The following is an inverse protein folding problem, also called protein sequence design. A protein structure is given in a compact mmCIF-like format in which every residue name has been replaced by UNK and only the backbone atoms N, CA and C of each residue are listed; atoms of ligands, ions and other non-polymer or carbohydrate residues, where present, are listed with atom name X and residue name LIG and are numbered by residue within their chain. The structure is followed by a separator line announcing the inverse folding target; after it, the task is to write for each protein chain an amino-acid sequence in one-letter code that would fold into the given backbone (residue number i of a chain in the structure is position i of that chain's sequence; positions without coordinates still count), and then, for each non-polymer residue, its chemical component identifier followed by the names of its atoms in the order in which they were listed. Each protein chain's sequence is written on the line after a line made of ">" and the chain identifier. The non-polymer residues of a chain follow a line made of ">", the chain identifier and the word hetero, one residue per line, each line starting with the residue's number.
data_IF_487791409732
#
_entry.id   IF_487791409732
#
_cell.length_a   1.000
_cell.length_b   1.000
_cell.length_c   1.000
_cell.angle_alpha   90.00
_cell.angle_beta   90.00
_cell.angle_gamma   90.00
#
_symmetry.space_group_name_H-M   'P 1'
#
loop_
_entity.id
_entity.type
_entity.pdbx_description
1 polymer ?
#
# COMPACT_ATOMS: atom_id res chain seq x y z
N UNK A 1 -4.88 18.11 -20.68
CA UNK A 1 -4.20 16.92 -20.85
C UNK A 1 -4.46 16.35 -19.55
N UNK A 2 -5.75 15.71 -18.53
CA UNK A 2 -5.32 14.85 -17.56
C UNK A 2 -4.92 13.55 -17.92
N UNK A 3 -3.60 13.59 -17.38
CA UNK A 3 -2.79 12.38 -17.38
C UNK A 3 -3.73 11.50 -16.29
N UNK A 4 -4.96 10.10 -16.92
CA UNK A 4 -5.46 9.61 -15.80
C UNK A 4 -4.44 8.48 -15.45
N UNK A 5 -3.68 8.96 -14.42
CA UNK A 5 -3.14 7.77 -13.95
C UNK A 5 -3.87 6.95 -13.56
N UNK A 6 -4.22 5.59 -13.88
CA UNK A 6 -4.72 4.48 -13.95
C UNK A 6 -3.82 3.62 -12.58
N UNK A 7 -4.11 4.14 -11.48
CA UNK A 7 -3.09 3.65 -10.06
C UNK A 7 -3.94 2.03 -9.78
N UNK A 8 -3.58 0.80 -11.21
CA UNK A 8 -4.53 -0.33 -10.80
C UNK A 8 -3.19 -0.64 -9.90
N UNK A 9 -3.57 -1.27 -8.26
CA UNK A 9 -2.80 -2.17 -7.41
C UNK A 9 -2.78 -3.36 -8.25
N UNK A 10 -2.22 -4.22 -7.55
CA UNK A 10 -1.64 -5.64 -7.61
C UNK A 10 -2.57 -6.36 -5.99
N UNK A 11 -2.73 -7.26 -5.99
CA UNK A 11 -2.98 -7.84 -4.67
C UNK A 11 -2.39 -7.27 -3.28
N UNK A 12 -1.03 -7.71 -3.95
CA UNK A 12 0.83 -7.00 -2.69
C UNK A 12 0.96 -5.85 -2.76
N UNK A 13 0.55 -5.00 -3.62
CA UNK A 13 0.36 -3.26 -3.50
C UNK A 13 -0.66 -2.99 -2.76
N UNK A 14 -1.42 -3.43 -2.36
CA UNK A 14 -3.34 -3.39 -1.75
C UNK A 14 -2.55 -3.99 -0.41
N UNK A 15 -1.57 -4.80 0.05
CA UNK A 15 -1.48 -5.35 1.34
C UNK A 15 -0.05 -4.11 1.97
N UNK A 16 0.44 -3.51 1.18
CA UNK A 16 1.69 -2.86 1.08
C UNK A 16 1.37 -1.15 1.22
N UNK A 17 0.05 -1.03 0.42
CA UNK A 17 -0.29 0.04 0.40
C UNK A 17 -1.10 0.51 2.38
N UNK A 18 -2.11 -0.65 3.05
CA UNK A 18 -2.38 -0.96 4.05
C UNK A 18 -1.29 -0.54 5.11
N UNK A 19 -0.09 -1.36 4.70
CA UNK A 19 0.76 -1.01 5.79
C UNK A 19 1.44 0.43 6.10
N UNK A 20 1.89 0.47 4.42
CA UNK A 20 2.03 1.72 4.77
C UNK A 20 0.96 3.20 4.97
N UNK A 21 0.34 3.05 4.92
CA UNK A 21 -1.51 4.03 5.42
C UNK A 21 -1.35 3.93 7.36
N UNK A 22 -1.93 2.63 7.39
CA UNK A 22 -1.67 2.71 9.01
C UNK A 22 -0.14 3.20 9.77
N UNK A 23 0.96 3.03 9.25
CA UNK A 23 2.33 3.38 9.59
C UNK A 23 2.16 4.79 9.52
N UNK A 24 1.80 5.56 8.41
CA UNK A 24 1.38 7.01 7.99
C UNK A 24 0.24 7.92 9.03
N UNK A 25 -0.84 7.05 10.20
CA UNK A 25 -1.67 7.41 10.48
C UNK A 25 -1.40 8.75 11.30
N UNK A 26 -0.40 8.45 12.27
CA UNK A 26 0.16 9.59 12.80
C UNK A 26 0.59 10.74 12.53
N UNK A 27 0.95 10.73 11.32
CA UNK A 27 1.22 11.93 10.91
C UNK A 27 2.36 12.15 9.72
N UNK A 28 3.17 10.95 10.64
CA UNK A 28 4.92 11.19 10.07
C UNK A 28 5.27 9.40 9.94
N UNK A 29 5.84 8.95 8.85
CA UNK A 29 5.98 7.69 8.80
C UNK A 29 7.38 7.81 9.21
N UNK A 30 8.16 6.78 10.29
CA UNK A 30 9.61 6.61 11.03
C UNK A 30 10.28 5.55 10.14
N UNK A 31 11.50 5.95 9.30
CA UNK A 31 12.19 5.13 9.00
C UNK A 31 12.09 3.87 9.38
N UNK A 32 11.94 3.51 10.76
CA UNK A 32 11.85 2.02 11.23
C UNK A 32 10.64 1.37 10.54
N UNK A 33 9.58 2.22 10.54
CA UNK A 33 8.39 1.74 9.62
C UNK A 33 8.53 1.30 8.65
N UNK A 34 9.18 1.98 7.76
CA UNK A 34 9.55 1.68 6.27
C UNK A 34 10.33 0.37 5.60
N UNK A 35 11.72 0.46 7.19
CA UNK A 35 12.62 -0.94 6.94
C UNK A 35 11.85 -1.45 7.41
N UNK A 36 10.47 -1.90 8.85
CA UNK A 36 9.97 -2.59 8.88
C UNK A 36 8.78 -3.81 7.85
N UNK A 37 8.10 -2.57 7.24
CA UNK A 37 7.28 -2.41 6.13
C UNK A 37 8.35 -3.77 5.27
N UNK A 38 9.32 -2.60 4.80
CA UNK A 38 10.11 -3.71 3.39
C UNK A 38 11.00 -5.00 3.99
N UNK A 39 11.04 -5.55 5.08
CA UNK A 39 11.29 -6.71 6.04
C UNK A 39 10.16 -7.63 5.46
N UNK A 40 8.97 -7.00 6.07
CA UNK A 40 8.01 -8.02 5.91
C UNK A 40 7.71 -7.89 3.95
N UNK A 41 7.95 -7.62 3.32
CA UNK A 41 8.03 -7.56 1.90
C UNK A 41 8.94 -8.62 1.24
N UNK A 42 10.14 -8.64 2.03
CA UNK A 42 11.21 -9.09 1.54
C UNK A 42 10.90 -10.76 2.09
N UNK A 43 10.12 -11.31 3.20
CA UNK A 43 10.53 -12.49 4.25
C UNK A 43 9.29 -13.18 4.01
N UNK A 44 7.86 -12.03 3.84
CA UNK A 44 6.34 -13.33 3.63
C UNK A 44 6.55 -14.01 2.45
N UNK A 45 6.10 -15.45 2.68
CA UNK A 45 5.46 -15.95 1.07
C UNK A 45 4.78 -15.35 0.14
N UNK A 46 3.65 -14.47 0.93
CA UNK A 46 2.49 -13.88 0.17
C UNK A 46 3.22 -13.35 -0.91
N UNK A 47 4.73 -12.22 -0.75
CA UNK A 47 5.13 -11.38 -1.54
C UNK A 47 6.28 -12.15 -2.47
N UNK A 48 5.88 -13.22 -2.72
CA UNK A 48 7.47 -14.12 -3.19
C UNK A 48 7.38 -13.91 -4.32
N UNK A 49 6.67 -13.04 -5.42
CA UNK A 49 6.44 -12.82 -6.87
C UNK A 49 6.33 -11.07 -7.17
N UNK A 50 6.34 -10.74 -5.79
CA UNK A 50 5.94 -9.07 -5.53
C UNK A 50 7.24 -8.58 -6.73
N UNK A 51 6.95 -7.57 -7.49
CA UNK A 51 8.04 -6.71 -8.04
C UNK A 51 8.32 -5.32 -7.15
N UNK A 52 9.84 -5.95 -6.81
CA UNK A 52 9.89 -4.57 -5.73
C UNK A 52 10.57 -3.60 -6.00
N UNK A 53 9.94 -2.90 -7.39
CA UNK A 53 10.69 -1.66 -8.56
C UNK A 53 9.08 -1.03 -7.98
N UNK A 54 7.84 -1.59 -7.68
CA UNK A 54 6.63 -1.41 -7.17
C UNK A 54 6.69 -0.64 -5.55
N UNK A 55 7.53 -1.04 -5.25
CA UNK A 55 7.27 -0.69 -3.89
C UNK A 55 7.55 0.95 -3.58
N UNK A 56 8.54 1.28 -3.97
CA UNK A 56 8.33 3.02 -4.20
C UNK A 56 7.87 3.51 -4.77
N UNK A 57 6.56 2.98 -5.55
CA UNK A 57 5.59 3.49 -6.16
C UNK A 57 4.70 3.66 -5.44
N UNK A 58 4.29 2.25 -4.86
CA UNK A 58 3.07 2.22 -3.69
C UNK A 58 3.26 2.98 -2.57
N UNK A 59 4.22 3.40 -2.05
CA UNK A 59 4.99 4.31 -1.14
C UNK A 59 4.74 5.85 -1.48
N UNK A 60 4.81 6.50 -2.79
CA UNK A 60 4.87 7.52 -3.56
C UNK A 60 2.92 7.59 -3.30
N UNK A 61 2.28 6.59 -3.92
CA UNK A 61 1.66 7.04 -4.28
C UNK A 61 0.38 6.89 -3.42
N UNK A 62 0.58 6.49 -1.42
CA UNK A 62 0.25 6.65 -0.85
C UNK A 62 0.08 7.78 0.38
N UNK A 63 1.54 8.36 -0.61
CA UNK A 63 1.96 9.56 -0.09
C UNK A 63 1.13 10.58 -0.37
N UNK A 64 0.89 10.42 -1.69
CA UNK A 64 0.29 11.59 -2.51
C UNK A 64 -1.02 11.68 -2.57
N UNK A 65 -1.83 10.29 -2.11
CA UNK A 65 -3.25 10.24 -1.85
C UNK A 65 -3.33 11.20 -0.64
N UNK A 66 -2.57 10.69 0.13
CA UNK A 66 -3.04 11.84 1.75
C UNK A 66 -2.58 13.10 1.73
N UNK A 67 -2.43 13.67 0.77
CA UNK A 67 -2.06 15.21 0.51
C UNK A 67 -3.46 15.66 -0.25
N UNK A 68 -4.41 14.63 -0.64
CA UNK A 68 -5.57 14.83 -1.35
C UNK A 68 -6.71 15.15 -0.39
N UNK A 69 -7.62 15.78 -0.53
CA UNK A 69 -9.08 15.84 0.47
C UNK A 69 -10.13 14.53 0.87
N UNK A 70 -10.23 14.01 -0.57
CA UNK A 70 -10.47 12.76 -0.52
C UNK A 70 -9.71 11.40 -0.70
N UNK A 71 -8.87 11.70 -0.63
CA UNK A 71 -7.17 10.87 -0.71
C UNK A 71 -7.60 9.55 -0.12
N UNK A 72 -8.25 9.39 0.79
CA UNK A 72 -8.70 8.40 1.66
C UNK A 72 -9.66 7.12 1.10
N UNK A 73 -10.61 8.08 0.61
CA UNK A 73 -11.75 7.56 0.30
C UNK A 73 -10.81 6.81 -1.15
N UNK A 74 -10.35 7.61 -2.14
CA UNK A 74 -9.72 6.70 -3.43
C UNK A 74 -8.89 5.68 -3.12
N UNK A 75 -7.88 5.82 -1.90
CA UNK A 75 -6.91 4.83 -1.49
C UNK A 75 -7.96 3.47 -1.28
N UNK A 76 -8.88 3.27 -0.20
CA UNK A 76 -9.50 2.45 0.16
C UNK A 76 -10.32 2.05 -1.46
N UNK A 77 -10.72 2.74 -2.72
CA UNK A 77 -11.23 2.38 -3.42
C UNK A 77 -10.30 1.29 -4.53
N UNK A 78 -8.98 1.73 -4.55
CA UNK A 78 -8.24 1.04 -4.97
C UNK A 78 -7.82 -0.16 -3.70
N UNK A 79 -7.70 -0.37 -3.14
CA UNK A 79 -7.26 -0.70 -1.80
C UNK A 79 -8.18 -2.26 -2.40
N UNK A 80 -9.89 -2.00 -2.27
CA UNK A 80 -10.88 -2.47 -2.28
C UNK A 80 -10.95 -3.45 -3.52
N UNK A 81 -10.67 -2.87 -4.54
CA UNK A 81 -10.88 -2.99 -6.11
C UNK A 81 -9.42 -4.39 -6.30
N UNK A 82 -8.05 -4.25 -5.58
CA UNK A 82 -7.35 -4.75 -6.05
C UNK A 82 -7.08 -6.48 -4.63
N UNK A 83 -7.40 -6.15 -3.84
CA UNK A 83 -7.65 -6.68 -2.46
C UNK A 83 -8.41 -8.11 -2.99
N UNK A 84 -7.99 -9.63 -3.26
CA UNK A 84 -9.45 -10.31 -3.33
C UNK A 84 -9.36 -11.18 -1.44
N UNK A 85 -10.64 -11.22 -1.35
CA UNK A 85 -11.21 -12.06 -0.45
C UNK A 85 -10.54 -12.96 0.52
N UNK A 86 -9.28 -13.86 0.18
CA UNK A 86 -8.69 -14.33 0.54
C UNK A 86 -7.18 -13.99 1.05
N UNK A 87 -7.25 -12.67 1.15
CA UNK A 87 -6.10 -11.87 1.49
C UNK A 87 -6.70 -10.76 2.70
N UNK A 88 -8.07 -10.99 3.00
CA UNK A 88 -8.56 -10.32 4.04
C UNK A 88 -7.78 -10.31 5.25
N UNK A 89 -7.83 -11.45 5.94
CA UNK A 89 -7.12 -12.05 7.12
C UNK A 89 -5.67 -11.43 6.91
N UNK A 90 -4.89 -11.47 5.80
CA UNK A 90 -3.73 -11.50 5.83
C UNK A 90 -3.29 -9.58 5.88
N UNK A 91 -4.21 -8.71 5.32
CA UNK A 91 -4.52 -7.60 5.07
C UNK A 91 -4.57 -7.24 7.17
N UNK A 92 -5.35 -7.84 7.43
CA UNK A 92 -5.78 -7.37 9.12
C UNK A 92 -4.48 -7.75 9.99
N UNK A 93 -3.62 -8.81 9.68
CA UNK A 93 -2.97 -9.36 10.38
C UNK A 93 -1.19 -8.13 9.93
N UNK A 94 -1.17 -7.63 8.65
CA UNK A 94 -0.10 -7.17 8.31
C UNK A 94 -0.28 -5.64 8.98
N UNK A 95 -1.64 -5.01 9.20
CA UNK A 95 -1.86 -4.02 9.48
C UNK A 95 -1.52 -3.27 10.81
#
# INVERSE_FOLDING_TARGET
>A
MSNSTSYSLTAQDALVALMIAVSASDEDIRTAELVKINSTVNNLPVFANYDVDRFNIVVQTVFDLFEQEDGLDALFGLVRTALPKQLYETAYALS
#
